data_IF_342173555189
#
_entry.id   IF_342173555189
#
_cell.length_a   1.000
_cell.length_b   1.000
_cell.length_c   1.000
_cell.angle_alpha   90.00
_cell.angle_beta   90.00
_cell.angle_gamma   90.00
#
_symmetry.space_group_name_H-M   'P 1'
#
loop_
_entity.id
_entity.type
_entity.pdbx_description
1 polymer ?
#
# COMPACT_ATOMS: atom_id res chain seq x y z
N UNK A 1 -62.23 -23.33 46.66
CA UNK A 1 -62.66 -22.02 46.39
C UNK A 1 -61.48 -21.54 45.58
N UNK A 2 -62.04 -21.20 44.07
CA UNK A 2 -60.84 -20.36 43.10
C UNK A 2 -61.85 -19.11 43.95
N UNK A 3 -61.63 -17.57 43.10
CA UNK A 3 -60.81 -17.62 42.00
C UNK A 3 -59.40 -16.24 41.73
N UNK A 4 -59.21 -15.57 40.45
CA UNK A 4 -59.75 -15.35 39.68
C UNK A 4 -58.07 -15.08 38.57
N UNK A 5 -58.73 -15.34 37.25
CA UNK A 5 -59.26 -14.97 35.89
C UNK A 5 -59.03 -13.81 35.90
N UNK A 6 -58.47 -12.93 34.68
CA UNK A 6 -59.18 -13.13 33.62
C UNK A 6 -57.95 -13.21 32.29
N UNK A 7 -57.37 -14.30 31.38
CA UNK A 7 -58.46 -14.29 29.95
C UNK A 7 -58.79 -13.02 29.32
N UNK A 8 -57.71 -12.42 27.78
CA UNK A 8 -58.56 -12.08 26.84
C UNK A 8 -58.15 -12.52 25.37
N UNK A 9 -58.03 -13.64 25.46
CA UNK A 9 -58.23 -13.52 24.22
C UNK A 9 -58.18 -13.30 22.86
N UNK A 10 -57.10 -13.33 21.61
CA UNK A 10 -57.28 -14.06 20.04
C UNK A 10 -58.25 -13.12 19.25
N UNK A 11 -56.91 -13.10 18.08
CA UNK A 11 -58.30 -13.92 16.97
C UNK A 11 -57.09 -13.89 15.55
N UNK A 12 -57.30 -14.58 15.18
CA UNK A 12 -56.95 -15.20 13.48
C UNK A 12 -56.54 -13.96 12.51
N UNK A 13 -55.71 -13.94 11.62
CA UNK A 13 -55.91 -14.18 10.31
C UNK A 13 -54.57 -13.26 9.52
N UNK A 14 -53.98 -14.52 8.54
CA UNK A 14 -52.87 -14.32 7.71
C UNK A 14 -54.03 -13.42 6.86
N UNK A 15 -53.18 -12.75 5.53
CA UNK A 15 -53.51 -13.07 3.90
C UNK A 15 -52.01 -12.94 3.18
N UNK A 16 -52.14 -13.29 2.01
CA UNK A 16 -50.71 -13.81 1.19
C UNK A 16 -50.53 -12.67 0.22
N UNK A 17 -49.10 -13.16 -0.11
CA UNK A 17 -48.78 -12.61 -1.67
C UNK A 17 -48.98 -10.89 -2.09
N UNK A 18 -47.43 -10.40 -2.65
CA UNK A 18 -47.28 -10.39 -3.75
C UNK A 18 -45.56 -9.86 -4.17
N UNK A 19 -45.33 -10.54 -4.94
CA UNK A 19 -44.16 -9.78 -6.31
C UNK A 19 -43.60 -8.03 -5.50
N UNK A 20 -42.03 -8.22 -6.03
CA UNK A 20 -41.80 -7.03 -6.48
C UNK A 20 -39.71 -7.23 -7.15
N UNK A 21 -39.68 -7.82 -8.05
CA UNK A 21 -38.20 -7.14 -8.73
C UNK A 21 -36.54 -7.36 -7.72
N UNK A 22 -36.26 -8.31 -8.17
CA UNK A 22 -34.84 -8.39 -8.23
C UNK A 22 -34.58 -6.63 -9.52
N UNK A 23 -34.03 -6.00 -8.47
CA UNK A 23 -33.35 -4.66 -9.16
C UNK A 23 -31.74 -4.99 -9.18
N UNK A 24 -31.03 -5.31 -10.41
CA UNK A 24 -29.78 -5.40 -10.37
C UNK A 24 -29.12 -4.32 -10.36
N UNK A 25 -28.23 -4.20 -9.49
CA UNK A 25 -27.11 -2.86 -8.84
C UNK A 25 -26.02 -3.16 -9.62
N UNK A 26 -25.98 -3.28 -10.89
CA UNK A 26 -24.60 -2.75 -11.20
C UNK A 26 -24.10 -1.73 -10.29
N UNK A 27 -22.59 -2.44 -9.83
CA UNK A 27 -21.62 -1.50 -9.05
C UNK A 27 -21.23 -0.27 -9.70
N UNK A 28 -21.11 1.20 -9.72
CA UNK A 28 -20.54 2.18 -10.53
C UNK A 28 -19.25 1.63 -10.82
N UNK A 29 -18.48 1.70 -12.15
CA UNK A 29 -17.21 1.38 -12.10
C UNK A 29 -16.44 2.89 -12.30
N UNK A 30 -16.26 3.00 -10.95
CA UNK A 30 -15.32 4.12 -11.24
C UNK A 30 -14.16 4.13 -11.94
N UNK A 31 -14.69 5.15 -12.81
CA UNK A 31 -13.42 5.75 -13.78
C UNK A 31 -12.04 6.71 -12.80
N UNK A 32 -10.80 5.77 -12.59
CA UNK A 32 -10.20 6.52 -12.18
C UNK A 32 -9.89 7.41 -13.33
N UNK A 33 -10.22 8.88 -12.32
CA UNK A 33 -9.94 10.15 -13.45
C UNK A 33 -8.26 10.00 -13.51
N UNK A 34 -8.24 10.16 -15.08
CA UNK A 34 -6.43 10.31 -15.58
C UNK A 34 -5.98 11.60 -14.62
N UNK A 35 -4.91 10.82 -13.93
CA UNK A 35 -3.83 11.60 -13.12
C UNK A 35 -3.73 13.01 -14.06
N UNK A 36 -4.05 13.71 -13.42
CA UNK A 36 -3.38 14.81 -14.46
C UNK A 36 -1.95 14.96 -13.81
N UNK A 37 -0.96 15.02 -15.46
CA UNK A 37 0.43 14.81 -15.62
C UNK A 37 1.00 15.87 -14.80
N UNK A 38 1.25 16.25 -13.00
CA UNK A 38 2.15 17.46 -12.40
C UNK A 38 3.39 17.02 -12.75
N UNK A 39 4.59 17.67 -13.23
CA UNK A 39 5.70 17.60 -13.44
C UNK A 39 6.27 17.06 -12.64
N UNK A 40 7.26 15.95 -12.11
CA UNK A 40 7.89 15.17 -11.20
C UNK A 40 8.56 16.29 -10.35
N UNK A 41 8.01 15.83 -8.87
CA UNK A 41 8.28 16.59 -8.15
C UNK A 41 9.99 17.28 -8.43
N UNK A 42 10.86 16.48 -8.49
CA UNK A 42 12.22 16.47 -9.33
C UNK A 42 12.48 17.63 -10.11
N UNK A 43 11.66 17.61 -11.03
CA UNK A 43 11.63 18.98 -12.07
C UNK A 43 11.30 20.16 -11.26
N UNK A 44 10.10 20.22 -10.52
CA UNK A 44 9.88 21.68 -9.92
C UNK A 44 10.52 22.01 -8.81
N UNK A 45 11.43 21.30 -8.46
CA UNK A 45 12.86 21.40 -6.80
C UNK A 45 13.80 21.82 -8.24
N UNK A 46 14.22 21.25 -9.14
CA UNK A 46 15.43 21.57 -10.02
C UNK A 46 14.73 23.49 -10.53
N UNK A 47 13.82 23.50 -11.37
CA UNK A 47 13.41 24.52 -11.67
C UNK A 47 13.61 25.88 -10.61
N UNK A 48 12.58 25.32 -9.42
CA UNK A 48 13.20 26.14 -8.01
C UNK A 48 14.27 26.78 -7.38
N UNK A 49 15.38 25.34 -7.52
CA UNK A 49 16.46 25.83 -6.91
C UNK A 49 17.69 26.38 -8.38
N UNK A 50 16.97 26.59 -9.40
CA UNK A 50 17.33 27.31 -10.88
C UNK A 50 16.97 28.97 -10.79
N UNK A 51 15.81 29.12 -10.59
CA UNK A 51 15.34 30.48 -10.25
C UNK A 51 16.14 31.12 -9.03
N UNK A 52 16.27 30.48 -7.99
CA UNK A 52 16.97 31.24 -6.55
C UNK A 52 18.42 31.29 -7.10
N UNK A 53 19.13 30.37 -7.54
CA UNK A 53 20.25 30.99 -8.27
C UNK A 53 20.31 32.19 -9.01
N UNK A 54 19.12 32.44 -10.11
CA UNK A 54 19.73 33.12 -10.70
C UNK A 54 19.17 34.64 -10.27
N UNK A 55 18.12 34.58 -9.41
CA UNK A 55 17.84 35.68 -7.96
C UNK A 55 19.12 36.27 -7.21
N UNK A 56 19.86 35.18 -6.51
CA UNK A 56 21.10 35.61 -6.01
C UNK A 56 21.85 36.12 -7.10
N UNK A 57 22.41 35.63 -8.08
CA UNK A 57 23.36 36.69 -8.92
C UNK A 57 22.81 38.20 -9.37
N UNK A 58 21.66 37.93 -9.52
CA UNK A 58 20.87 39.62 -9.84
C UNK A 58 21.05 40.21 -9.24
N UNK A 59 21.14 39.79 -7.44
CA UNK A 59 20.83 40.22 -6.28
C UNK A 59 22.48 40.89 -6.11
N UNK A 60 23.04 40.35 -6.21
CA UNK A 60 25.04 40.23 -5.65
C UNK A 60 25.39 41.51 -6.85
N UNK A 61 25.11 41.33 -8.26
CA UNK A 61 25.46 42.45 -9.61
C UNK A 61 24.53 43.96 -8.56
N UNK A 62 23.20 44.29 -8.45
CA UNK A 62 23.27 45.29 -8.07
C UNK A 62 23.03 45.28 -6.50
N UNK A 63 23.53 44.65 -5.33
CA UNK A 63 24.77 45.24 -4.73
C UNK A 63 26.03 46.03 -4.73
N UNK A 64 26.66 45.35 -5.66
CA UNK A 64 28.05 45.72 -6.27
C UNK A 64 27.52 46.99 -7.15
N UNK A 65 26.77 47.83 -7.56
CA UNK A 65 25.93 48.38 -8.32
C UNK A 65 26.15 49.59 -7.07
N UNK A 66 25.08 49.24 -6.11
CA UNK A 66 24.62 50.47 -4.84
C UNK A 66 26.12 50.60 -4.16
N UNK A 67 26.96 50.05 -4.15
CA UNK A 67 28.18 50.21 -2.89
C UNK A 67 29.09 51.17 -4.22
N UNK A 68 29.55 50.65 -5.41
CA UNK A 68 29.85 51.75 -6.89
C UNK A 68 28.96 53.32 -6.78
N UNK A 69 27.82 53.58 -6.53
CA UNK A 69 27.55 54.89 -6.75
C UNK A 69 27.17 55.58 -5.18
N UNK A 70 27.44 54.52 -4.13
CA UNK A 70 27.60 55.17 -2.41
C UNK A 70 29.13 55.66 -2.89
N UNK A 71 29.79 55.13 -3.09
CA UNK A 71 31.23 55.71 -3.68
C UNK A 71 31.39 56.74 -4.63
N UNK A 72 30.95 56.53 -5.34
CA UNK A 72 30.99 57.98 -6.42
C UNK A 72 30.08 58.99 -6.14
N UNK A 73 29.07 58.73 -5.25
CA UNK A 73 28.59 59.80 -4.08
C UNK A 73 29.51 60.62 -3.23
N UNK A 74 29.68 59.29 -2.33
CA UNK A 74 31.00 60.29 -1.83
C UNK A 74 32.05 61.37 -2.13
N UNK A 75 32.59 60.73 -3.48
CA UNK A 75 33.41 61.23 -4.02
C UNK A 75 33.27 63.09 -4.25
N UNK A 76 31.92 63.09 -5.40
CA UNK A 76 31.63 64.06 -5.73
C UNK A 76 31.11 65.28 -4.41
N UNK A 77 30.92 64.94 -3.28
CA UNK A 77 30.80 65.57 -1.87
C UNK A 77 31.76 66.35 -1.95
N UNK A 78 33.36 65.12 -1.27
CA UNK A 78 34.70 65.70 -1.24
C UNK A 78 34.54 66.91 -2.24
N UNK A 79 34.34 66.73 -3.89
CA UNK A 79 35.10 67.34 -4.80
C UNK A 79 34.09 68.78 -4.81
N UNK A 80 32.75 68.74 -4.72
CA UNK A 80 31.86 69.85 -4.86
C UNK A 80 31.94 71.12 -3.15
N UNK A 81 32.48 70.16 -2.04
CA UNK A 81 32.92 71.03 -0.99
C UNK A 81 34.52 71.51 -1.05
N UNK A 82 35.28 70.80 -2.42
CA UNK A 82 36.60 71.85 -2.36
C UNK A 82 36.57 72.86 -3.62
N UNK A 83 35.77 72.58 -4.21
CA UNK A 83 35.15 73.64 -5.51
C UNK A 83 34.46 75.07 -5.01
N UNK A 84 33.38 74.51 -3.65
CA UNK A 84 33.36 75.81 -2.78
C UNK A 84 34.05 76.64 -2.05
N UNK A 85 34.69 75.78 -1.51
CA UNK A 85 35.85 76.49 -0.85
C UNK A 85 36.79 77.50 -1.76
N UNK A 86 37.02 77.03 -3.24
CA UNK A 86 37.90 77.78 -3.57
C UNK A 86 36.75 78.96 -4.54
N UNK A 87 35.77 79.05 -4.48
CA UNK A 87 34.58 79.96 -5.10
C UNK A 87 33.78 80.75 -4.17
N UNK A 88 33.45 81.83 -4.67
CA UNK A 88 32.13 82.95 -4.41
C UNK A 88 30.63 81.71 -4.49
N UNK A 89 31.05 80.70 -4.06
CA UNK A 89 29.46 79.71 -5.12
C UNK A 89 28.36 79.81 -3.39
N UNK A 90 27.32 80.34 -3.98
CA UNK A 90 25.69 80.96 -3.37
C UNK A 90 25.68 79.60 -2.29
N UNK A 91 25.85 79.78 -0.70
CA UNK A 91 25.16 79.25 -0.30
C UNK A 91 24.00 78.01 -0.43
N UNK A 92 23.20 78.83 -1.03
CA UNK A 92 21.96 77.97 -1.11
C UNK A 92 21.55 76.51 -1.86
N UNK A 93 22.89 77.10 -2.70
CA UNK A 93 23.36 75.71 -3.37
C UNK A 93 24.12 74.31 -2.59
N UNK A 94 24.85 74.72 -2.09
CA UNK A 94 25.64 73.69 -0.87
C UNK A 94 24.42 73.64 0.04
N UNK A 95 23.65 73.74 0.25
CA UNK A 95 22.51 73.51 1.34
C UNK A 95 21.96 72.26 0.18
N UNK A 96 21.24 72.54 -0.61
CA UNK A 96 20.84 71.56 -1.32
C UNK A 96 21.16 70.47 -1.94
N UNK A 97 22.26 70.75 -2.14
CA UNK A 97 23.65 69.39 -2.03
C UNK A 97 23.92 68.47 -1.18
N UNK A 98 23.59 69.20 0.42
CA UNK A 98 23.81 68.66 1.45
C UNK A 98 22.57 67.97 1.55
N UNK A 99 21.08 68.56 1.46
CA UNK A 99 19.93 67.84 1.13
C UNK A 99 19.70 67.28 0.40
N UNK A 100 20.10 66.96 -0.92
CA UNK A 100 20.42 65.79 -2.02
C UNK A 100 21.27 64.43 -1.39
N UNK A 101 22.24 64.62 -0.80
CA UNK A 101 23.37 63.66 -0.36
C UNK A 101 22.39 62.96 1.01
N UNK A 102 22.10 63.84 2.03
CA UNK A 102 21.23 62.91 3.08
C UNK A 102 20.07 61.63 2.42
N UNK A 103 19.41 62.37 1.64
CA UNK A 103 17.82 61.77 1.25
C UNK A 103 18.55 60.41 0.67
N UNK A 104 19.66 60.78 -0.47
CA UNK A 104 20.61 59.58 -1.24
C UNK A 104 20.84 58.18 -0.35
N UNK A 105 21.73 58.70 1.24
CA UNK A 105 22.06 57.96 2.13
C UNK A 105 20.84 57.43 2.44
N UNK A 106 19.84 57.72 3.02
CA UNK A 106 18.71 57.28 3.72
C UNK A 106 17.96 56.22 2.24
N UNK A 107 18.16 56.61 1.06
CA UNK A 107 17.56 55.83 0.33
C UNK A 107 18.32 54.51 -0.30
N UNK A 108 19.58 54.61 -0.08
CA UNK A 108 20.75 53.87 0.06
C UNK A 108 20.40 52.79 1.22
N UNK A 109 20.32 53.01 2.35
CA UNK A 109 20.06 52.49 3.92
C UNK A 109 18.98 51.57 3.35
N UNK A 110 17.55 52.25 3.39
CA UNK A 110 16.52 51.40 3.03
C UNK A 110 16.94 50.62 2.09
N UNK A 111 17.00 50.44 1.11
CA UNK A 111 17.84 49.54 -0.11
C UNK A 111 18.25 48.26 0.48
N UNK A 112 19.58 48.80 1.42
CA UNK A 112 20.32 48.00 1.99
C UNK A 112 19.88 46.67 3.27
N UNK A 113 18.53 47.46 3.56
CA UNK A 113 17.45 47.18 4.62
C UNK A 113 16.87 45.62 3.60
N UNK A 114 15.96 46.01 2.70
CA UNK A 114 15.35 45.16 1.73
C UNK A 114 16.13 44.22 1.34
N UNK A 115 17.16 44.79 0.76
CA UNK A 115 18.10 43.89 0.87
C UNK A 115 18.42 42.27 1.26
N UNK A 116 19.22 42.96 2.61
CA UNK A 116 18.94 42.28 3.72
C UNK A 116 18.14 41.29 3.78
N UNK A 117 16.79 41.33 4.00
CA UNK A 117 15.57 40.84 3.89
C UNK A 117 15.45 39.78 3.04
N UNK A 118 15.32 40.05 2.04
CA UNK A 118 15.26 39.39 1.04
C UNK A 118 16.90 38.12 0.73
N UNK A 119 17.53 38.59 1.29
CA UNK A 119 18.91 37.57 1.56
C UNK A 119 18.57 36.85 2.05
N UNK A 120 18.00 36.98 3.66
CA UNK A 120 17.40 35.44 4.79
C UNK A 120 16.16 35.20 4.10
N UNK A 121 15.54 35.66 3.38
CA UNK A 121 14.09 35.21 3.00
C UNK A 121 14.74 33.49 1.92
N UNK A 122 15.52 34.09 0.85
CA UNK A 122 16.70 33.04 0.04
C UNK A 122 17.45 31.77 0.23
N UNK A 123 17.94 32.71 1.80
CA UNK A 123 18.28 31.55 2.27
C UNK A 123 17.57 30.52 3.18
N UNK A 124 16.08 30.98 3.78
CA UNK A 124 15.36 30.18 4.33
C UNK A 124 14.69 28.88 3.08
N UNK A 125 14.28 29.56 2.05
CA UNK A 125 13.78 28.64 0.73
C UNK A 125 14.95 27.98 0.83
N UNK A 126 15.51 28.19 0.31
CA UNK A 126 17.05 27.19 0.10
C UNK A 126 17.51 26.25 1.18
N UNK A 127 17.43 26.55 2.05
CA UNK A 127 17.26 25.19 3.25
C UNK A 127 16.11 24.56 3.46
N UNK A 128 14.98 24.87 2.84
CA UNK A 128 13.48 24.10 2.94
C UNK A 128 13.79 22.77 1.64
N UNK A 129 14.14 23.70 0.47
CA UNK A 129 14.45 23.11 -0.84
C UNK A 129 15.64 21.95 -0.83
N UNK A 130 16.28 22.14 -0.22
CA UNK A 130 17.21 20.51 0.12
C UNK A 130 16.70 19.98 1.15
N UNK A 131 16.10 20.15 2.05
CA UNK A 131 15.09 19.40 3.37
C UNK A 131 14.29 18.41 2.35
N UNK A 132 13.29 19.07 1.24
CA UNK A 132 12.64 18.41 0.40
C UNK A 132 13.53 17.49 -0.67
N UNK A 133 14.30 18.19 -1.12
CA UNK A 133 15.26 17.02 -2.04
C UNK A 133 15.76 15.58 -1.12
N UNK A 134 16.18 15.83 0.13
CA UNK A 134 16.46 14.54 0.88
C UNK A 134 15.22 14.01 0.99
N UNK A 135 14.39 14.29 1.86
CA UNK A 135 12.64 13.50 1.48
C UNK A 135 12.32 13.00 0.46
N UNK A 136 12.89 13.59 -0.47
CA UNK A 136 12.10 12.85 -1.98
C UNK A 136 13.03 11.73 -2.08
N UNK A 137 14.59 11.85 -2.25
CA UNK A 137 14.71 10.98 -2.50
C UNK A 137 15.12 9.71 -1.79
N UNK A 138 14.50 10.11 -0.41
CA UNK A 138 14.33 8.95 0.86
C UNK A 138 13.37 7.99 0.70
N UNK A 139 12.19 8.71 0.12
CA UNK A 139 11.02 8.38 -0.44
C UNK A 139 10.77 8.03 -1.63
N UNK A 140 11.52 7.91 -2.33
CA UNK A 140 12.16 7.17 -4.04
C UNK A 140 12.81 5.94 -3.38
N UNK A 141 13.87 5.97 -2.71
CA UNK A 141 14.59 4.00 -2.08
C UNK A 141 13.64 3.19 -1.37
N UNK A 142 12.50 3.77 -0.67
CA UNK A 142 11.47 3.05 -0.05
C UNK A 142 10.29 2.88 -0.92
N UNK A 143 9.95 3.59 -1.73
CA UNK A 143 9.04 2.69 -3.04
C UNK A 143 9.97 1.96 -3.65
N UNK A 144 10.90 2.02 -3.91
CA UNK A 144 11.55 0.92 -4.60
C UNK A 144 11.93 -0.24 -3.79
N UNK A 145 12.42 -0.54 -2.45
CA UNK A 145 12.24 -1.12 -1.14
C UNK A 145 11.18 -1.95 -1.63
N UNK A 146 9.89 -1.51 -1.33
CA UNK A 146 8.21 -1.95 -1.21
C UNK A 146 8.15 -2.79 -2.61
N UNK A 147 8.18 -2.23 -3.43
CA UNK A 147 7.92 -2.95 -4.91
C UNK A 147 8.94 -3.91 -5.19
N UNK A 148 10.27 -4.30 -4.92
CA UNK A 148 10.82 -5.29 -4.48
C UNK A 148 10.41 -6.25 -3.62
N UNK A 149 9.72 -5.99 -2.70
CA UNK A 149 9.10 -6.71 -1.49
C UNK A 149 7.86 -7.11 -1.89
N UNK A 150 7.13 -6.67 -2.58
CA UNK A 150 5.50 -7.07 -3.49
C UNK A 150 6.00 -7.66 -4.45
N UNK A 151 6.90 -7.51 -5.15
CA UNK A 151 7.54 -8.91 -6.38
C UNK A 151 8.04 -10.08 -5.78
N UNK A 152 8.68 -9.86 -4.40
CA UNK A 152 9.22 -11.39 -4.14
C UNK A 152 7.86 -11.83 -3.26
N UNK A 153 7.04 -11.48 -2.96
CA UNK A 153 5.61 -12.09 -1.99
C UNK A 153 4.86 -12.84 -3.22
N UNK A 154 4.80 -12.15 -4.27
CA UNK A 154 3.78 -11.98 -4.91
C UNK A 154 4.47 -13.72 -5.87
N UNK A 155 6.09 -13.54 -6.35
CA UNK A 155 6.69 -14.48 -6.91
C UNK A 155 6.66 -16.27 -5.64
N UNK A 156 6.63 -15.84 -4.14
CA UNK A 156 7.00 -16.80 -3.23
C UNK A 156 5.55 -17.50 -3.48
N UNK A 157 4.50 -16.71 -3.42
CA UNK A 157 2.37 -17.05 -3.34
C UNK A 157 2.60 -17.64 -4.56
N UNK A 158 2.69 -17.66 -5.81
CA UNK A 158 2.85 -18.31 -6.77
C UNK A 158 3.25 -19.59 -7.05
N UNK A 159 4.11 -19.74 -6.38
CA UNK A 159 5.31 -20.68 -6.03
C UNK A 159 4.42 -22.08 -5.45
N UNK A 160 4.03 -21.41 -3.92
CA UNK A 160 3.39 -22.36 -2.73
C UNK A 160 2.09 -22.46 -3.49
N UNK A 161 0.98 -21.78 -4.34
CA UNK A 161 -0.06 -22.45 -4.92
C UNK A 161 0.48 -23.46 -5.52
N UNK A 162 1.43 -23.23 -6.95
CA UNK A 162 1.60 -24.69 -7.61
C UNK A 162 2.16 -25.36 -6.92
N UNK A 163 2.99 -25.35 -5.66
CA UNK A 163 2.93 -26.76 -5.03
C UNK A 163 2.37 -27.91 -4.49
N UNK A 164 1.11 -27.08 -3.85
CA UNK A 164 0.02 -27.37 -3.43
C UNK A 164 -1.01 -28.00 -4.42
N UNK A 165 -1.15 -27.47 -5.61
CA UNK A 165 -1.67 -27.76 -6.60
C UNK A 165 -1.02 -29.43 -6.92
N UNK A 166 -0.17 -29.57 -7.30
CA UNK A 166 0.85 -30.99 -7.36
C UNK A 166 0.62 -31.89 -6.20
N UNK A 167 1.08 -31.64 -5.12
CA UNK A 167 0.43 -32.20 -4.09
C UNK A 167 -1.02 -32.81 -3.99
N UNK A 168 -1.73 -31.61 -4.33
CA UNK A 168 -3.07 -32.22 -3.87
C UNK A 168 -3.23 -32.80 -5.40
N UNK A 169 -2.81 -33.03 -6.95
CA UNK A 169 -2.89 -33.97 -7.63
C UNK A 169 -2.45 -35.61 -7.28
N UNK A 170 -1.35 -35.54 -6.01
CA UNK A 170 -0.52 -36.39 -5.71
C UNK A 170 -1.86 -37.32 -4.79
N UNK A 171 -2.33 -37.02 -3.88
CA UNK A 171 -2.75 -37.18 -3.29
C UNK A 171 -4.09 -37.90 -3.81
N UNK A 172 -4.78 -36.90 -4.64
CA UNK A 172 -6.43 -37.82 -5.33
C UNK A 172 -5.87 -38.95 -6.15
N UNK A 173 -4.32 -39.16 -6.57
CA UNK A 173 -4.18 -40.16 -7.21
C UNK A 173 -3.91 -41.77 -6.26
N UNK A 174 -3.65 -40.80 -5.16
CA UNK A 174 -3.06 -42.23 -3.92
C UNK A 174 -4.38 -42.54 -3.65
N UNK A 175 -5.49 -41.62 -3.33
CA UNK A 175 -6.80 -41.83 -2.56
C UNK A 175 -7.39 -43.00 -3.50
N UNK A 176 -7.58 -42.65 -5.05
CA UNK A 176 -7.85 -43.54 -6.22
C UNK A 176 -7.38 -44.91 -5.74
N UNK A 177 -6.24 -45.01 -5.83
CA UNK A 177 -5.70 -46.68 -6.05
C UNK A 177 -5.83 -47.18 -4.87
N UNK A 178 -5.93 -46.17 -3.11
CA UNK A 178 -6.17 -46.97 -2.30
C UNK A 178 -8.06 -47.47 -1.82
N UNK A 179 -8.73 -46.74 -3.04
CA UNK A 179 -10.32 -47.23 -3.44
C UNK A 179 -10.06 -48.49 -3.59
N UNK A 180 -9.36 -48.59 -4.94
CA UNK A 180 -9.87 -49.89 -5.80
C UNK A 180 -8.88 -50.91 -4.67
N UNK A 181 -7.57 -50.75 -4.32
CA UNK A 181 -7.57 -51.82 -3.54
C UNK A 181 -8.15 -52.27 -2.25
N UNK A 182 -8.96 -51.39 -1.37
CA UNK A 182 -10.06 -51.50 -0.49
C UNK A 182 -11.36 -52.26 -1.19
N UNK A 183 -11.80 -52.40 -2.40
CA UNK A 183 -12.30 -52.77 -3.16
C UNK A 183 -11.96 -54.42 -3.16
N UNK A 184 -10.91 -54.60 -3.94
CA UNK A 184 -10.21 -55.48 -3.92
C UNK A 184 -10.16 -56.17 -2.85
N UNK A 185 -9.75 -55.98 -1.84
CA UNK A 185 -9.67 -57.08 -0.38
C UNK A 185 -10.96 -57.07 -0.19
N UNK A 186 -12.33 -56.28 -0.02
CA UNK A 186 -13.72 -56.44 0.28
C UNK A 186 -14.08 -57.74 -0.66
N UNK A 187 -14.21 -57.80 -1.70
CA UNK A 187 -14.44 -58.53 -2.56
C UNK A 187 -13.96 -60.12 -2.36
N UNK A 188 -12.26 -60.07 -2.32
CA UNK A 188 -11.48 -61.23 -1.54
C UNK A 188 -12.00 -61.45 0.19
N UNK A 189 -12.13 -61.01 0.47
CA UNK A 189 -13.25 -61.25 1.76
C UNK A 189 -14.16 -61.92 2.16
N UNK A 190 -15.24 -61.15 0.97
CA UNK A 190 -16.87 -61.66 0.89
C UNK A 190 -16.54 -63.56 0.25
N UNK A 191 -15.39 -63.78 -0.82
CA UNK A 191 -15.34 -65.05 -1.77
C UNK A 191 -15.03 -65.96 0.04
N UNK A 192 -14.00 -65.29 0.53
CA UNK A 192 -13.32 -66.17 1.48
C UNK A 192 -14.77 -66.91 2.64
N UNK A 193 -15.43 -65.38 2.89
CA UNK A 193 -16.40 -65.96 4.06
C UNK A 193 -17.75 -66.92 3.11
N UNK A 194 -17.58 -67.21 1.67
CA UNK A 194 -18.02 -68.08 1.11
C UNK A 194 -17.53 -69.56 1.12
N UNK A 195 -16.59 -69.29 0.81
CA UNK A 195 -16.02 -70.84 1.07
C UNK A 195 -15.51 -71.01 2.59
N UNK A 196 -15.67 -70.43 3.37
CA UNK A 196 -15.58 -70.54 4.65
C UNK A 196 -17.17 -71.49 5.42
N UNK A 197 -18.06 -70.75 4.90
CA UNK A 197 -19.67 -71.46 5.01
C UNK A 197 -19.67 -72.63 4.78
N UNK A 198 -19.23 -72.65 3.21
CA UNK A 198 -19.11 -73.47 2.34
C UNK A 198 -18.63 -75.41 3.24
N UNK A 199 -17.23 -75.06 3.58
CA UNK A 199 -16.60 -75.94 4.00
C UNK A 199 -16.77 -76.46 5.49
N UNK A 200 -17.69 -75.10 6.42
CA UNK A 200 -18.46 -75.73 7.49
C UNK A 200 -19.95 -76.56 7.56
N UNK A 201 -20.56 -76.37 6.36
CA UNK A 201 -21.64 -76.95 6.02
C UNK A 201 -21.26 -78.46 5.49
N UNK A 202 -20.10 -78.65 4.81
CA UNK A 202 -19.61 -80.17 4.88
C UNK A 202 -18.72 -80.66 5.46
N UNK A 203 -17.77 -80.06 6.87
CA UNK A 203 -17.75 -80.73 7.83
C UNK A 203 -19.19 -81.53 9.10
N UNK A 204 -20.04 -80.66 8.50
CA UNK A 204 -21.07 -80.63 9.44
C UNK A 204 -21.60 -82.12 8.91
N UNK A 205 -22.10 -81.94 7.25
CA UNK A 205 -22.77 -83.60 6.73
C UNK A 205 -21.93 -84.63 6.82
N UNK A 206 -20.47 -84.61 6.94
CA UNK A 206 -19.70 -85.51 7.15
C UNK A 206 -19.38 -86.28 8.53
N UNK A 207 -19.72 -85.19 9.48
CA UNK A 207 -19.40 -85.74 11.04
C UNK A 207 -21.47 -86.22 11.16
N UNK A 208 -22.20 -85.87 10.83
CA UNK A 208 -23.69 -86.46 10.62
C UNK A 208 -23.50 -87.92 9.93
N UNK A 209 -22.85 -87.98 8.50
CA UNK A 209 -22.92 -89.39 8.12
C UNK A 209 -22.35 -90.13 8.73
N UNK A 210 -20.92 -89.85 9.62
CA UNK A 210 -20.11 -90.73 10.25
C UNK A 210 -20.37 -91.05 11.31
N UNK A 211 -21.53 -90.64 12.28
CA UNK A 211 -22.60 -90.87 13.53
C UNK A 211 -23.33 -91.92 12.26
N UNK A 212 -24.27 -91.72 12.17
CA UNK A 212 -25.24 -92.59 11.12
C UNK A 212 -24.18 -93.73 10.81
N UNK A 213 -23.37 -93.57 10.15
CA UNK A 213 -22.10 -94.75 9.78
C UNK A 213 -22.18 -95.82 10.91
N UNK A 214 -22.02 -94.86 12.26
CA UNK A 214 -21.67 -95.40 13.15
C UNK A 214 -22.47 -96.40 14.01
N UNK A 215 -23.83 -95.72 14.54
CA UNK A 215 -24.79 -96.66 14.44
C UNK A 215 -25.51 -97.42 13.82
N UNK A 216 -25.33 -97.88 12.58
CA UNK A 216 -25.92 -98.70 11.33
C UNK A 216 -24.73 -99.90 12.19
N UNK A 217 -23.46 -99.81 11.97
CA UNK A 217 -22.25 -100.40 12.62
C UNK A 217 -22.52 -101.27 13.80
N UNK A 218 -23.04 -100.57 14.65
CA UNK A 218 -23.57 -101.16 16.17
C UNK A 218 -24.71 -101.78 15.60
N UNK A 219 -25.78 -101.47 15.37
CA UNK A 219 -27.07 -102.18 15.32
C UNK A 219 -26.91 -103.76 14.28
N UNK A 220 -25.96 -103.35 13.59
CA UNK A 220 -25.24 -105.30 12.79
C UNK A 220 -24.92 -105.86 13.82
N UNK A 221 -23.57 -105.35 14.75
CA UNK A 221 -22.85 -106.19 15.74
C UNK A 221 -23.65 -106.73 16.69
N UNK A 222 -25.03 -105.72 17.15
CA UNK A 222 -25.69 -106.38 18.63
C UNK A 222 -27.24 -107.00 17.89
N UNK A 223 -26.98 -107.77 16.72
CA UNK A 223 -28.01 -108.66 16.16
C UNK A 223 -27.25 -110.04 15.56
N UNK A 224 -26.27 -110.26 15.69
CA UNK A 224 -25.25 -111.25 15.85
C UNK A 224 -25.44 -112.08 17.26
#
# INVERSE_FOLDING_TARGET
>A
MPPTLEDKRASTKRPAHDEADSENRKAPKTSHASSSHAPPITFAIYQAETALNKVREEFKARNDDLKTLKSELAQRMVDASRQAANSNFPQPRLDRLRAEHRRRDENISHAQQLASGCVNEVTVQKSKIWGLQYNHKFLEEEMMAINNEIKKITVDKESDVGELIKEKMALEGEVWVLKSEIQKITAEKNASEGRYSTLEQQVKQHLESAEAGRLLLRESISHK
#
